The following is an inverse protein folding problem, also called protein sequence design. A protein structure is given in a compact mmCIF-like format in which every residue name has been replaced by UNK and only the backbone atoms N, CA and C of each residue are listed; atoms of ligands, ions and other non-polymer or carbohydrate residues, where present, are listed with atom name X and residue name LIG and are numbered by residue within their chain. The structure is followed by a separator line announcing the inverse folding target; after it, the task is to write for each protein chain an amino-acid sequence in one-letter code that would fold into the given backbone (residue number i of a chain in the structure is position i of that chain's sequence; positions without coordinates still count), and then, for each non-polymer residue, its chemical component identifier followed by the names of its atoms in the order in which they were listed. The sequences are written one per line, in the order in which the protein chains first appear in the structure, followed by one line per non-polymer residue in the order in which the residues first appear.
data_IF_322958589848
#
_entry.id   IF_322958589848
#
_cell.length_a   1.000
_cell.length_b   1.000
_cell.length_c   1.000
_cell.angle_alpha   90.00
_cell.angle_beta   90.00
_cell.angle_gamma   90.00
#
_symmetry.space_group_name_H-M   'P 1'
#
loop_
_entity.id
_entity.type
_entity.pdbx_description
1 polymer ?
#
# COMPACT_ATOMS: atom_id res chain seq x y z
N UNK A 1 -15.99 -4.06 -2.36
CA UNK A 1 -15.50 -4.54 -3.11
C UNK A 1 -14.20 -4.69 -3.30
N UNK A 2 -13.40 -5.55 -3.77
CA UNK A 2 -12.14 -5.77 -3.46
C UNK A 2 -11.56 -4.70 -5.46
N UNK A 3 -10.62 -4.18 -4.65
CA UNK A 3 -10.18 -2.81 -5.86
C UNK A 3 -9.48 -3.30 -6.82
N UNK A 4 -9.15 -2.81 -8.02
CA UNK A 4 -9.01 -3.71 -9.43
C UNK A 4 -7.47 -3.61 -9.31
N UNK A 5 -7.13 -2.24 -8.73
CA UNK A 5 -5.83 -1.60 -8.67
C UNK A 5 -4.81 -2.03 -7.73
N UNK A 6 -5.66 -2.79 -6.43
CA UNK A 6 -4.98 -3.29 -5.92
C UNK A 6 -4.76 -4.68 -5.86
N UNK A 7 -3.29 -5.25 -5.66
CA UNK A 7 -2.85 -6.89 -5.49
C UNK A 7 -3.78 -7.24 -4.75
N UNK A 8 -3.95 -8.55 -5.26
CA UNK A 8 -4.68 -9.88 -4.46
C UNK A 8 -4.45 -9.78 -3.33
N UNK A 9 -3.47 -9.72 -2.88
CA UNK A 9 -3.02 -9.93 -1.45
C UNK A 9 -3.13 -9.04 0.06
N UNK A 10 -2.92 -8.06 -1.32
CA UNK A 10 -3.04 -6.33 -0.38
C UNK A 10 -4.67 -6.13 -0.22
N UNK A 11 -5.57 -6.52 -1.29
CA UNK A 11 -6.95 -6.45 -0.88
C UNK A 11 -7.48 -7.62 0.16
N UNK A 12 -6.52 -8.86 0.21
CA UNK A 12 -7.07 -9.86 1.29
C UNK A 12 -6.57 -9.18 2.80
N UNK A 13 -5.65 -8.88 2.79
CA UNK A 13 -4.57 -8.27 4.03
C UNK A 13 -6.13 -7.01 4.51
N UNK A 14 -6.36 -6.20 3.63
CA UNK A 14 -7.21 -5.25 4.27
C UNK A 14 -8.38 -5.35 4.64
N UNK A 15 -9.02 -6.53 4.14
CA UNK A 15 -10.30 -7.67 4.12
C UNK A 15 -10.34 -8.06 5.24
N UNK A 16 -8.68 -8.37 6.39
CA UNK A 16 -8.90 -9.48 7.50
C UNK A 16 -8.58 -8.82 8.40
N UNK A 17 -8.81 -9.08 9.72
CA UNK A 17 -8.59 -8.34 11.28
C UNK A 17 -7.32 -8.39 11.01
N UNK A 18 -7.13 -7.26 12.35
CA UNK A 18 -5.68 -6.97 12.58
C UNK A 18 -5.42 -8.69 13.04
N UNK A 19 -6.15 -9.58 14.08
CA UNK A 19 -5.83 -10.62 14.44
C UNK A 19 -5.75 -11.97 13.84
N UNK A 20 -6.25 -11.92 12.15
CA UNK A 20 -5.77 -12.45 11.37
C UNK A 20 -4.76 -12.17 10.23
N UNK A 21 -4.53 -11.00 10.71
CA UNK A 21 -3.25 -10.43 9.81
C UNK A 21 -1.87 -11.21 10.81
N UNK A 22 -1.82 -10.79 12.34
CA UNK A 22 -0.77 -11.28 12.72
C UNK A 22 -0.62 -12.50 12.89
N UNK A 23 -1.11 -13.12 12.60
CA UNK A 23 -0.99 -14.77 11.85
C UNK A 23 -0.47 -15.08 10.84
N UNK A 24 -0.20 -14.43 9.86
CA UNK A 24 0.56 -14.41 8.58
C UNK A 24 1.40 -13.20 8.68
N UNK A 25 2.81 -13.38 8.75
CA UNK A 25 3.42 -12.60 8.38
C UNK A 25 3.76 -12.11 6.92
N UNK A 26 2.97 -12.38 5.85
CA UNK A 26 2.88 -12.63 4.28
C UNK A 26 1.73 -11.37 4.57
N UNK A 27 0.66 -11.87 5.26
CA UNK A 27 -0.71 -10.83 4.84
C UNK A 27 -0.04 -9.32 5.80
N UNK A 28 0.40 -9.38 7.06
CA UNK A 28 1.01 -8.10 7.58
C UNK A 28 2.43 -7.71 6.86
N UNK A 29 2.85 -7.65 5.93
CA UNK A 29 3.84 -7.60 5.74
C UNK A 29 3.62 -5.63 4.78
N UNK A 30 4.63 -4.71 5.39
CA UNK A 30 4.25 -3.27 5.31
C UNK A 30 3.26 -2.66 5.89
N UNK A 31 2.38 -3.26 6.73
CA UNK A 31 1.18 -2.69 7.81
C UNK A 31 2.04 -2.19 9.31
N UNK A 32 2.00 -1.54 9.48
CA UNK A 32 2.11 -0.39 11.02
C UNK A 32 0.80 -0.46 11.73
N UNK A 33 0.69 -1.47 12.75
CA UNK A 33 0.11 -1.43 13.61
C UNK A 33 -0.45 -0.13 14.95
N UNK A 34 0.81 0.75 14.95
CA UNK A 34 0.70 1.69 15.81
C UNK A 34 0.00 3.00 15.04
N UNK A 35 0.40 3.36 13.71
CA UNK A 35 0.12 4.03 13.01
C UNK A 35 -1.43 3.57 12.17
N UNK A 36 -1.27 2.55 11.91
CA UNK A 36 -2.44 2.14 11.21
C UNK A 36 -2.31 2.63 9.46
N UNK A 37 -1.32 2.47 9.28
CA UNK A 37 -0.92 2.69 8.10
C UNK A 37 0.37 1.39 7.35
N UNK A 38 -0.06 1.51 5.78
CA UNK A 38 0.87 0.68 5.26
C UNK A 38 1.73 1.40 4.28
N UNK A 39 2.91 0.56 4.16
CA UNK A 39 4.06 0.64 2.79
C UNK A 39 3.38 0.12 1.92
N UNK A 40 3.53 0.48 0.53
CA UNK A 40 3.34 0.32 -0.39
C UNK A 40 4.31 0.72 -1.68
N UNK A 41 4.19 -0.53 -2.71
CA UNK A 41 4.79 -0.01 -3.46
C UNK A 41 4.16 0.49 -4.89
N UNK A 42 4.08 1.94 -5.26
CA UNK A 42 2.95 2.15 -6.48
C UNK A 42 3.51 2.60 -7.61
N UNK A 43 2.73 2.04 -8.52
CA UNK A 43 2.54 2.17 -10.13
C UNK A 43 1.95 3.37 -10.24
N UNK A 44 2.34 4.76 -10.83
CA UNK A 44 2.16 5.91 -11.35
C UNK A 44 2.40 6.36 -12.57
N UNK A 45 1.69 7.83 -12.44
CA UNK A 45 1.81 8.38 -13.86
C UNK A 45 1.70 9.75 -13.45
N UNK A 46 2.28 11.29 -14.05
CA UNK A 46 2.22 12.41 -13.42
C UNK A 46 2.61 13.00 -11.73
N UNK A 47 2.41 13.40 -11.66
CA UNK A 47 2.86 14.30 -10.43
C UNK A 47 1.92 13.78 -8.46
N UNK A 48 1.98 12.40 -8.54
CA UNK A 48 1.80 12.12 -7.72
C UNK A 48 2.60 12.48 -6.30
N UNK A 49 3.31 13.64 -6.18
CA UNK A 49 4.01 13.57 -4.73
C UNK A 49 2.93 15.03 -4.40
N UNK A 50 2.15 15.35 -5.16
CA UNK A 50 1.14 16.78 -5.19
C UNK A 50 0.19 15.96 -3.63
N UNK A 51 -0.26 14.55 -3.37
CA UNK A 51 -0.61 14.13 -2.83
C UNK A 51 -0.13 13.88 -1.15
N UNK A 52 1.29 14.50 -0.92
CA UNK A 52 1.85 14.57 0.17
C UNK A 52 1.27 15.14 1.14
N UNK A 53 1.02 14.84 2.27
CA UNK A 53 0.09 15.17 3.66
C UNK A 53 0.37 14.81 4.57
N UNK A 54 -0.21 14.74 6.07
CA UNK A 54 -0.36 14.43 7.21
C UNK A 54 0.00 12.81 7.10
N UNK A 55 -1.48 12.13 6.39
CA UNK A 55 -1.75 10.91 6.30
C UNK A 55 -1.30 10.02 4.83
N UNK A 56 -0.45 10.69 3.97
CA UNK A 56 -0.12 10.01 2.88
C UNK A 56 1.62 10.59 2.72
N UNK A 57 2.53 9.84 2.94
CA UNK A 57 3.96 10.08 2.41
C UNK A 57 4.95 9.56 1.45
N UNK A 58 5.08 10.15 0.65
CA UNK A 58 5.67 9.36 -0.91
C UNK A 58 7.19 9.70 -0.88
N UNK A 59 7.65 8.46 -1.07
CA UNK A 59 9.02 8.25 -1.44
C UNK A 59 9.09 8.08 -3.10
N UNK A 60 9.33 8.96 -4.37
CA UNK A 60 9.25 8.37 -5.60
C UNK A 60 10.61 7.44 -5.88
N UNK A 61 10.73 6.58 -6.84
CA UNK A 61 11.24 5.59 -6.88
C UNK A 61 11.47 5.86 -9.03
N UNK A 62 12.27 4.97 -9.21
CA UNK A 62 12.62 5.23 -10.88
C UNK A 62 11.46 4.49 -11.42
N UNK A 63 11.57 4.88 -12.90
CA UNK A 63 10.44 4.30 -13.99
C UNK A 63 9.14 4.83 -13.66
N UNK A 64 8.28 5.67 -12.71
CA UNK A 64 6.90 5.38 -12.40
C UNK A 64 6.84 4.54 -11.20
N UNK A 65 7.96 4.14 -10.29
CA UNK A 65 7.39 3.64 -9.24
C UNK A 65 7.41 4.59 -8.02
N UNK A 66 6.65 4.23 -6.74
CA UNK A 66 7.15 5.19 -5.58
C UNK A 66 6.60 4.14 -4.46
N UNK A 67 6.85 4.34 -3.10
CA UNK A 67 6.90 3.95 -1.99
C UNK A 67 5.98 4.67 -1.39
N UNK A 68 4.99 4.46 -1.23
CA UNK A 68 3.93 5.40 -0.71
C UNK A 68 3.56 4.37 0.91
N UNK A 69 3.44 5.49 1.34
CA UNK A 69 2.91 4.85 3.47
C UNK A 69 1.98 6.07 3.16
N UNK A 70 0.52 5.37 3.09
CA UNK A 70 -1.17 5.49 3.52
C UNK A 70 -1.80 5.02 4.87
N UNK A 71 -2.29 5.72 5.16
CA UNK A 71 -3.20 5.36 6.58
C UNK A 71 -4.70 4.03 5.75
N UNK A 72 -4.25 3.45 6.34
CA UNK A 72 -5.61 1.64 5.93
C UNK A 72 -7.12 2.65 5.39
N UNK A 73 -7.70 3.31 6.01
CA UNK A 73 -9.10 4.00 5.87
C UNK A 73 -8.54 4.53 4.75
N UNK A 74 -7.68 5.19 3.88
CA UNK A 74 -7.44 5.71 2.77
C UNK A 74 -6.82 5.20 1.33
N UNK A 75 -6.91 3.83 1.76
CA UNK A 75 -6.32 3.26 0.63
C UNK A 75 -7.00 2.88 -0.71
N UNK A 76 -8.22 2.38 -0.34
CA UNK A 76 -9.35 2.65 -1.60
C UNK A 76 -9.11 4.03 -2.28
N UNK A 77 -9.63 4.83 -1.10
CA UNK A 77 -9.66 6.29 -1.83
C UNK A 77 -8.00 6.66 -2.91
N UNK A 78 -6.82 6.93 -2.64
CA UNK A 78 -5.29 6.74 -3.02
C UNK A 78 -5.57 5.50 -4.22
N UNK A 79 -6.42 4.56 -4.15
CA UNK A 79 -5.31 3.49 -5.83
C UNK A 79 -6.72 4.31 -6.78
N UNK A 80 -7.84 4.79 -5.95
CA UNK A 80 -8.89 5.44 -7.20
C UNK A 80 -8.38 6.38 -8.28
N UNK A 81 -7.60 7.04 -7.63
CA UNK A 81 -7.17 8.39 -8.23
C UNK A 81 -6.10 7.83 -9.81
N UNK A 82 -6.83 8.74 -10.66
CA UNK A 82 -6.40 8.75 -11.74
C UNK A 82 -4.49 8.47 -12.14
N UNK A 83 -3.66 8.86 -11.32
CA UNK A 83 -2.64 9.12 -11.29
C UNK A 83 -2.63 7.94 -11.14
N UNK A 84 -2.80 6.50 -10.26
CA UNK A 84 -2.45 5.33 -9.46
C UNK A 84 -2.73 4.44 -10.67
N UNK A 85 -1.70 4.10 -11.28
CA UNK A 85 -2.04 2.84 -11.92
C UNK A 85 -1.55 1.45 -10.97
N UNK A 86 -1.13 1.17 -10.27
CA UNK A 86 -0.98 -0.29 -9.38
C UNK A 86 -0.71 0.46 -8.06
N UNK A 87 -0.75 -0.54 -6.83
CA UNK A 87 -0.98 -1.08 -5.48
C UNK A 87 0.14 -1.65 -5.55
N UNK A 88 0.32 -2.67 -4.34
CA UNK A 88 1.39 -3.50 -3.63
C UNK A 88 1.62 -3.87 -3.06
N UNK A 89 1.69 -4.31 -1.82
CA UNK A 89 2.66 -4.57 -0.84
C UNK A 89 3.79 -4.73 -0.78
N UNK A 90 5.10 -4.36 -0.09
CA UNK A 90 6.22 -5.02 0.29
C UNK A 90 6.15 -6.69 0.19
N UNK A 91 7.78 -7.10 -0.29
CA UNK A 91 7.90 -8.42 -0.42
C UNK A 91 8.87 -8.79 0.42
N UNK A 92 8.34 -9.74 1.29
CA UNK A 92 9.58 -9.90 2.51
C UNK A 92 10.29 -10.86 1.72
N UNK A 93 11.84 -10.50 2.16
CA UNK A 93 12.81 -11.54 1.24
C UNK A 93 13.15 -12.70 2.65
N UNK A 94 13.23 -13.75 1.80
CA UNK A 94 13.88 -14.33 2.70
C UNK A 94 15.58 -15.26 2.58
N UNK A 95 16.56 -15.11 3.09
CA UNK A 95 18.38 -15.60 2.81
C UNK A 95 17.87 -17.02 3.15
N UNK A 96 18.24 -17.70 2.60
CA UNK A 96 18.67 -19.26 2.69
C UNK A 96 20.55 -18.88 3.03
#
# INVERSE_FOLDING_TARGET
MPNAKLENLLNLALAATETEMQKSHVLSTGYSPASKTWELIVKYHGPLERLESEVIHIEPLINGYAIATVREDFIDAFADLDEVEFVEKPKRLYFE
#
